data_IF_824173937053
#
_entry.id   IF_824173937053
#
_cell.length_a   1.000
_cell.length_b   1.000
_cell.length_c   1.000
_cell.angle_alpha   90.00
_cell.angle_beta   90.00
_cell.angle_gamma   90.00
#
_symmetry.space_group_name_H-M   'P 1'
#
loop_
_entity.id
_entity.type
_entity.pdbx_description
1 polymer ?
#
# COMPACT_ATOMS: atom_id res chain seq x y z
N UNK A 1 -3.78 18.94 -27.68
CA UNK A 1 -3.07 18.03 -28.49
C UNK A 1 -4.45 16.81 -28.75
N UNK A 2 -4.55 17.17 -29.93
CA UNK A 2 -4.18 16.87 -31.04
C UNK A 2 -4.73 15.22 -31.13
N UNK A 3 -5.56 14.78 -31.83
CA UNK A 3 -6.39 14.82 -33.49
C UNK A 3 -5.56 13.91 -34.64
N UNK A 4 -4.11 12.74 -34.05
CA UNK A 4 -3.61 12.34 -34.34
C UNK A 4 -3.73 10.62 -34.51
N UNK A 5 -4.84 10.24 -34.35
CA UNK A 5 -5.44 8.81 -34.68
C UNK A 5 -6.62 8.75 -35.75
N UNK A 6 -6.20 9.56 -36.74
CA UNK A 6 -7.33 9.78 -38.12
C UNK A 6 -5.88 9.70 -38.78
N UNK A 7 -4.71 8.44 -39.32
CA UNK A 7 -4.48 8.54 -41.12
C UNK A 7 -3.68 7.32 -40.54
N UNK A 8 -4.02 6.04 -40.73
CA UNK A 8 -3.47 5.19 -41.55
C UNK A 8 -4.03 3.51 -41.87
N UNK A 9 -5.66 4.53 -42.58
CA UNK A 9 -5.52 3.69 -43.71
C UNK A 9 -5.31 3.73 -44.93
N UNK A 10 -3.94 3.12 -45.00
CA UNK A 10 -3.42 3.00 -46.88
C UNK A 10 -2.74 1.34 -46.88
N UNK A 11 -3.24 0.85 -47.34
CA UNK A 11 -2.43 0.17 -49.18
C UNK A 11 -1.70 -0.96 -48.28
N UNK A 12 -2.01 -2.20 -48.30
CA UNK A 12 -1.10 -3.69 -48.48
C UNK A 12 -1.98 -4.43 -49.16
N UNK A 13 -2.10 -4.25 -50.33
CA UNK A 13 -1.72 -5.66 -51.26
C UNK A 13 -2.96 -6.62 -51.42
N UNK A 14 -4.27 -6.86 -52.24
CA UNK A 14 -4.98 -7.57 -52.82
C UNK A 14 -4.27 -7.76 -54.07
N UNK A 15 -2.70 -8.45 -53.27
CA UNK A 15 -2.11 -9.74 -54.22
C UNK A 15 -3.27 -10.95 -54.40
N UNK A 16 -3.96 -11.16 -55.45
CA UNK A 16 -4.53 -12.34 -55.55
C UNK A 16 -4.00 -13.85 -55.24
N UNK A 17 -4.46 -14.03 -54.42
CA UNK A 17 -3.68 -15.44 -53.56
C UNK A 17 -4.39 -16.36 -54.56
N UNK A 18 -3.27 -16.75 -55.57
CA UNK A 18 -3.89 -17.59 -56.25
C UNK A 18 -4.11 -19.08 -54.91
N UNK A 19 -5.58 -19.70 -55.23
CA UNK A 19 -6.27 -19.94 -53.84
C UNK A 19 -5.41 -21.57 -53.80
N UNK A 20 -4.34 -21.69 -53.12
CA UNK A 20 -4.33 -23.46 -53.00
C UNK A 20 -5.34 -24.42 -52.89
N UNK A 21 -6.57 -23.68 -52.40
CA UNK A 21 -7.93 -24.19 -52.42
C UNK A 21 -8.58 -24.86 -53.85
N UNK A 22 -8.50 -23.88 -55.12
CA UNK A 22 -8.67 -23.95 -56.30
C UNK A 22 -7.61 -24.85 -56.88
N UNK A 23 -6.61 -24.85 -56.94
CA UNK A 23 -5.16 -25.89 -56.99
C UNK A 23 -5.59 -27.76 -56.58
N UNK A 24 -5.67 -27.66 -55.36
CA UNK A 24 -6.24 -29.11 -54.28
C UNK A 24 -7.22 -29.04 -55.46
N UNK A 25 -8.45 -28.64 -55.43
CA UNK A 25 -9.38 -29.17 -56.18
C UNK A 25 -9.28 -29.57 -57.79
N UNK A 26 -8.69 -28.87 -58.37
CA UNK A 26 -8.28 -28.61 -59.96
C UNK A 26 -7.38 -30.41 -59.84
N UNK A 27 -6.43 -30.79 -58.92
CA UNK A 27 -5.29 -31.66 -59.32
C UNK A 27 -6.02 -32.57 -58.59
N UNK A 28 -7.07 -32.67 -57.76
CA UNK A 28 -8.62 -34.39 -57.15
C UNK A 28 -8.61 -34.16 -58.66
N UNK A 29 -9.46 -33.25 -59.15
CA UNK A 29 -10.44 -34.16 -60.54
C UNK A 29 -9.12 -34.81 -61.20
N UNK A 30 -8.32 -34.30 -61.61
CA UNK A 30 -7.22 -34.95 -62.16
C UNK A 30 -6.83 -36.18 -61.91
N UNK A 31 -6.81 -36.58 -60.60
CA UNK A 31 -6.54 -37.70 -59.75
C UNK A 31 -7.91 -38.90 -60.28
N UNK A 32 -9.09 -38.56 -59.62
CA UNK A 32 -10.56 -39.23 -60.20
C UNK A 32 -10.29 -39.40 -62.15
N UNK A 33 -10.30 -38.43 -62.98
CA UNK A 33 -10.48 -38.83 -64.06
C UNK A 33 -9.20 -39.81 -64.98
N UNK A 34 -7.60 -39.67 -64.46
CA UNK A 34 -6.79 -40.77 -64.98
C UNK A 34 -7.12 -42.43 -65.12
N UNK A 35 -7.82 -42.59 -63.55
CA UNK A 35 -8.15 -43.80 -64.21
C UNK A 35 -9.05 -44.27 -65.56
N UNK A 36 -10.12 -43.33 -65.72
CA UNK A 36 -11.18 -43.21 -66.82
C UNK A 36 -10.49 -43.20 -67.72
N UNK A 37 -9.09 -42.59 -68.03
CA UNK A 37 -8.17 -42.52 -69.57
C UNK A 37 -7.81 -43.33 -69.58
N UNK A 38 -7.55 -44.57 -68.84
CA UNK A 38 -6.07 -45.36 -68.60
C UNK A 38 -7.44 -46.42 -68.96
N UNK A 39 -8.61 -46.70 -68.43
CA UNK A 39 -9.49 -47.87 -69.01
C UNK A 39 -9.91 -47.44 -70.86
N UNK A 40 -10.46 -45.97 -71.27
CA UNK A 40 -10.66 -45.90 -72.35
C UNK A 40 -9.66 -46.53 -73.17
N UNK A 41 -7.97 -46.16 -72.79
CA UNK A 41 -7.17 -46.62 -74.09
C UNK A 41 -7.14 -47.79 -73.92
N UNK A 42 -7.05 -48.63 -73.01
CA UNK A 42 -6.89 -50.76 -72.70
C UNK A 42 -8.02 -50.40 -73.45
N UNK A 43 -9.26 -50.35 -73.52
CA UNK A 43 -10.48 -50.59 -74.89
C UNK A 43 -10.44 -49.98 -76.26
N UNK A 44 -9.71 -49.06 -76.78
CA UNK A 44 -9.11 -48.88 -77.47
C UNK A 44 -8.02 -49.77 -78.38
N UNK A 45 -6.85 -50.20 -77.61
CA UNK A 45 -6.10 -50.59 -78.13
C UNK A 45 -6.13 -52.45 -78.08
N UNK A 46 -7.13 -52.82 -77.23
CA UNK A 46 -7.19 -54.41 -77.76
C UNK A 46 -6.43 -55.29 -76.38
N UNK A 47 -6.07 -54.31 -75.20
CA UNK A 47 -5.21 -55.37 -74.69
C UNK A 47 -5.92 -56.51 -73.63
N UNK A 48 -5.18 -57.52 -73.66
CA UNK A 48 -5.52 -59.29 -73.23
C UNK A 48 -5.91 -58.49 -71.37
N UNK A 49 -7.06 -59.39 -70.59
CA UNK A 49 -7.45 -58.73 -69.38
C UNK A 49 -6.46 -59.99 -68.43
N UNK A 50 -5.63 -60.74 -69.48
CA UNK A 50 -5.00 -61.83 -68.28
C UNK A 50 -3.58 -60.89 -67.83
N UNK A 51 -3.44 -59.41 -68.42
CA UNK A 51 -2.58 -58.60 -67.36
C UNK A 51 -3.22 -57.35 -66.89
N UNK A 52 -4.13 -58.07 -65.98
CA UNK A 52 -4.77 -56.88 -65.07
C UNK A 52 -4.12 -56.77 -64.48
N UNK A 53 -3.10 -56.85 -63.64
CA UNK A 53 -1.52 -56.60 -62.70
C UNK A 53 -1.17 -55.13 -63.03
N UNK A 54 -1.21 -55.20 -64.74
CA UNK A 54 -0.39 -54.23 -65.29
C UNK A 54 -1.47 -52.81 -65.44
N UNK A 55 -2.64 -53.10 -65.13
CA UNK A 55 -3.52 -51.95 -65.25
C UNK A 55 -3.69 -51.40 -63.59
N UNK A 56 -4.30 -52.69 -62.91
CA UNK A 56 -3.51 -52.09 -61.24
C UNK A 56 -2.54 -50.83 -60.91
N UNK A 57 -1.12 -51.98 -61.83
CA UNK A 57 0.21 -50.86 -61.65
C UNK A 57 0.26 -49.53 -62.21
N UNK A 58 -0.73 -49.75 -63.41
CA UNK A 58 -0.84 -48.26 -63.96
C UNK A 58 -2.34 -47.35 -63.34
N UNK A 59 -3.13 -47.79 -62.64
CA UNK A 59 -4.01 -47.24 -61.74
C UNK A 59 -3.24 -46.61 -60.52
N UNK A 60 -2.19 -47.55 -59.68
CA UNK A 60 -1.82 -46.66 -58.72
C UNK A 60 -0.55 -46.00 -59.53
N UNK A 61 0.07 -46.19 -60.20
CA UNK A 61 1.18 -45.32 -61.00
C UNK A 61 1.16 -43.40 -61.26
N UNK A 62 -0.72 -43.79 -61.84
CA UNK A 62 -1.05 -42.53 -62.20
C UNK A 62 -1.61 -42.23 -61.43
N UNK A 63 -2.69 -42.35 -60.57
CA UNK A 63 -3.71 -42.11 -59.26
C UNK A 63 -2.65 -41.30 -58.07
N UNK A 64 -1.58 -41.99 -57.91
CA UNK A 64 -1.16 -42.23 -56.10
C UNK A 64 -0.31 -40.73 -56.41
N UNK A 65 0.24 -40.54 -57.20
CA UNK A 65 1.36 -39.04 -57.25
C UNK A 65 0.27 -37.98 -57.73
N UNK A 66 -0.63 -37.96 -57.55
CA UNK A 66 -1.74 -36.69 -57.95
C UNK A 66 -2.46 -36.63 -56.08
N UNK A 67 -2.58 -37.84 -56.03
CA UNK A 67 -2.93 -37.76 -54.60
C UNK A 67 -2.36 -37.78 -53.35
N UNK A 68 -0.77 -37.89 -53.80
CA UNK A 68 0.33 -37.66 -52.87
C UNK A 68 0.78 -36.08 -53.07
N UNK A 69 0.80 -35.16 -53.95
CA UNK A 69 0.36 -33.95 -54.09
C UNK A 69 -0.80 -33.19 -53.70
N UNK A 70 -1.90 -33.45 -53.57
CA UNK A 70 -2.90 -33.21 -53.00
C UNK A 70 -2.87 -33.15 -51.47
N UNK A 71 -2.20 -33.89 -50.70
CA UNK A 71 -1.84 -34.84 -49.54
C UNK A 71 -0.90 -33.69 -49.15
N UNK A 72 -0.22 -33.03 -49.96
CA UNK A 72 0.81 -32.26 -49.56
C UNK A 72 0.58 -31.05 -49.44
N UNK A 73 -0.68 -30.45 -50.26
CA UNK A 73 -0.79 -28.94 -50.62
C UNK A 73 -1.87 -28.92 -49.49
N UNK A 74 -2.75 -30.27 -48.95
CA UNK A 74 -3.93 -29.81 -47.71
C UNK A 74 -2.88 -29.67 -46.50
N UNK A 75 -1.74 -30.27 -46.23
CA UNK A 75 -0.59 -30.03 -45.02
C UNK A 75 -0.43 -28.22 -44.90
N UNK A 76 0.66 -28.49 -46.54
CA UNK A 76 1.02 -26.81 -46.26
C UNK A 76 -0.14 -26.13 -45.87
N UNK A 77 -1.52 -26.13 -46.41
CA UNK A 77 -2.54 -25.14 -45.77
C UNK A 77 -2.85 -25.23 -44.40
N UNK A 78 -2.65 -26.50 -44.28
CA UNK A 78 -2.81 -26.63 -42.59
C UNK A 78 -2.16 -26.18 -41.78
N UNK A 79 -0.81 -26.24 -41.82
CA UNK A 79 0.89 -25.71 -41.82
C UNK A 79 0.15 -24.74 -41.53
N UNK A 80 -0.03 -23.46 -42.88
CA UNK A 80 0.34 -22.02 -42.77
C UNK A 80 -1.09 -21.32 -41.61
N UNK A 81 -2.36 -22.12 -41.69
CA UNK A 81 -3.34 -22.41 -40.54
C UNK A 81 -3.15 -21.62 -39.47
N UNK A 82 -2.04 -23.23 -38.75
CA UNK A 82 -1.36 -23.23 -37.66
C UNK A 82 -1.13 -22.17 -37.08
N UNK A 83 -0.23 -21.63 -38.07
CA UNK A 83 1.20 -20.52 -37.72
C UNK A 83 0.31 -19.30 -37.77
N UNK A 84 -0.67 -18.86 -38.50
CA UNK A 84 -1.49 -18.08 -38.30
C UNK A 84 -2.30 -18.03 -36.91
N UNK A 85 -2.95 -19.05 -36.64
CA UNK A 85 -3.31 -19.45 -34.89
C UNK A 85 -2.31 -18.66 -33.87
N UNK A 86 -1.37 -19.59 -34.24
CA UNK A 86 -0.14 -19.39 -33.12
C UNK A 86 0.59 -17.59 -33.22
N UNK A 87 0.35 -17.26 -33.96
CA UNK A 87 0.84 -15.73 -33.81
C UNK A 87 -0.38 -15.27 -33.19
N UNK A 88 -1.63 -15.17 -33.70
CA UNK A 88 -2.85 -14.84 -32.95
C UNK A 88 -3.02 -15.29 -31.34
N UNK A 89 -2.42 -16.12 -31.04
CA UNK A 89 -2.36 -16.99 -29.72
C UNK A 89 -1.05 -16.05 -28.95
N UNK A 90 -0.19 -16.23 -29.34
CA UNK A 90 0.96 -15.01 -29.24
C UNK A 90 0.81 -13.55 -28.93
N UNK A 91 -0.24 -13.12 -29.90
CA UNK A 91 -0.50 -11.46 -29.58
C UNK A 91 -1.60 -11.57 -28.56
N UNK A 92 -2.57 -12.42 -28.36
CA UNK A 92 -4.10 -12.42 -27.74
C UNK A 92 -2.76 -12.47 -25.86
N UNK A 93 -1.73 -13.21 -25.57
CA UNK A 93 -1.69 -13.64 -24.60
C UNK A 93 -0.64 -12.34 -23.97
N UNK A 94 -0.20 -11.59 -24.90
CA UNK A 94 0.86 -10.51 -24.60
C UNK A 94 -0.04 -9.08 -24.30
N UNK A 95 -1.27 -9.35 -25.05
CA UNK A 95 -2.39 -8.72 -24.61
C UNK A 95 -2.92 -8.86 -22.78
N UNK A 96 -3.04 -9.70 -22.78
CA UNK A 96 -3.34 -10.25 -21.71
C UNK A 96 -2.31 -10.48 -20.27
N UNK A 97 -1.18 -10.42 -20.62
CA UNK A 97 -0.23 -10.14 -19.91
C UNK A 97 -0.43 -8.24 -19.27
N UNK A 98 -0.12 -7.88 -20.56
CA UNK A 98 -0.37 -6.60 -20.37
C UNK A 98 -1.70 -5.60 -19.09
N UNK A 99 -2.85 -6.29 -19.86
CA UNK A 99 -4.13 -5.92 -19.09
C UNK A 99 -4.00 -6.62 -17.72
N UNK A 100 -3.36 -7.95 -17.64
CA UNK A 100 -3.10 -8.20 -16.02
C UNK A 100 -2.36 -7.31 -15.36
N UNK A 101 -0.95 -6.90 -15.52
CA UNK A 101 0.31 -5.69 -15.28
C UNK A 101 -1.00 -4.58 -14.83
N UNK A 102 -1.43 -3.88 -15.72
CA UNK A 102 -2.49 -2.74 -15.69
C UNK A 102 -3.49 -3.12 -14.43
N UNK A 103 -4.28 -4.55 -14.14
CA UNK A 103 -4.96 -4.09 -14.05
C UNK A 103 -4.40 -4.41 -11.87
N UNK A 104 -3.14 -5.29 -11.95
CA UNK A 104 -2.82 -5.19 -10.99
C UNK A 104 -1.77 -3.65 -9.97
N UNK A 105 -1.29 -3.20 -11.30
CA UNK A 105 -1.12 -1.61 -10.94
C UNK A 105 -2.32 -1.22 -9.96
N UNK A 106 -4.04 -0.84 -11.21
CA UNK A 106 -5.06 -0.72 -10.46
C UNK A 106 -5.39 -1.34 -8.84
N UNK A 107 -4.98 -2.86 -8.74
CA UNK A 107 -5.45 -3.07 -7.50
C UNK A 107 -4.81 -2.13 -6.30
N UNK A 108 -3.55 -2.40 -6.32
CA UNK A 108 -2.50 -1.32 -5.65
C UNK A 108 -3.07 0.02 -5.19
N UNK A 109 -3.36 0.42 -6.07
CA UNK A 109 -3.69 1.80 -6.38
C UNK A 109 -5.25 2.37 -5.37
N UNK A 110 -6.21 1.01 -5.25
CA UNK A 110 -7.21 1.04 -4.76
C UNK A 110 -7.03 0.41 -3.09
N UNK A 111 -6.37 -0.38 -3.05
CA UNK A 111 -5.48 -1.24 -1.40
C UNK A 111 -4.77 0.31 -1.13
N UNK A 112 -3.84 0.76 -1.40
CA UNK A 112 -3.61 2.11 -1.07
C UNK A 112 -4.64 2.94 -0.48
N UNK A 113 -5.65 3.26 -1.70
CA UNK A 113 -6.36 4.19 -1.18
C UNK A 113 -7.50 3.66 -0.03
N UNK A 114 -8.03 2.33 0.05
CA UNK A 114 -8.77 1.98 0.68
C UNK A 114 -8.39 1.38 2.24
N UNK A 115 -6.97 1.33 1.98
CA UNK A 115 -6.12 1.72 3.59
C UNK A 115 -5.85 2.48 3.98
N UNK A 116 -6.24 4.04 3.23
CA UNK A 116 -5.86 5.29 3.99
C UNK A 116 -7.83 5.62 4.23
N UNK A 117 -8.40 5.51 3.60
CA UNK A 117 -9.64 5.85 3.83
C UNK A 117 -9.98 5.39 5.46
N UNK A 118 -9.02 3.96 5.54
CA UNK A 118 -9.81 3.32 6.75
C UNK A 118 -8.96 4.08 8.00
N UNK A 119 -8.11 4.77 7.77
CA UNK A 119 -7.16 4.72 8.54
C UNK A 119 -8.15 6.02 8.80
N UNK A 120 -8.28 6.87 7.87
CA UNK A 120 -8.63 8.56 8.23
C UNK A 120 -10.24 8.68 9.22
N UNK A 121 -10.87 8.01 9.12
CA UNK A 121 -12.30 7.70 9.32
C UNK A 121 -11.82 6.96 10.81
N UNK A 122 -10.76 5.96 10.83
CA UNK A 122 -11.01 5.71 12.19
C UNK A 122 -9.94 6.83 13.04
N UNK A 123 -8.84 8.00 12.48
CA UNK A 123 -8.35 9.00 13.35
C UNK A 123 -9.45 9.82 13.42
N UNK A 124 -10.41 9.71 12.54
CA UNK A 124 -11.37 10.99 13.18
C UNK A 124 -12.36 10.74 14.21
N UNK A 125 -12.61 9.83 14.01
CA UNK A 125 -13.40 8.99 14.76
C UNK A 125 -12.43 9.33 16.56
N UNK A 126 -11.61 8.91 16.50
CA UNK A 126 -10.26 9.04 17.99
C UNK A 126 -10.35 10.58 18.30
N UNK A 127 -10.15 11.49 17.33
CA UNK A 127 -10.07 12.95 17.60
C UNK A 127 -11.90 13.28 17.84
N UNK A 128 -12.52 12.74 17.49
CA UNK A 128 -14.25 13.18 18.05
C UNK A 128 -14.02 12.74 19.29
N UNK A 129 -13.39 11.71 20.04
CA UNK A 129 -13.89 10.99 21.19
C UNK A 129 -12.69 12.23 22.09
N UNK A 130 -11.33 12.40 21.84
CA UNK A 130 -10.80 13.49 22.11
C UNK A 130 -11.47 14.79 22.34
N UNK A 131 -11.92 15.29 21.58
CA UNK A 131 -12.66 16.43 21.73
C UNK A 131 -13.90 16.51 22.46
N UNK A 132 -14.87 15.44 22.56
CA UNK A 132 -15.54 15.18 23.71
C UNK A 132 -15.18 15.10 25.11
N UNK A 133 -14.18 14.16 25.43
CA UNK A 133 -13.38 14.42 26.55
C UNK A 133 -12.84 15.61 27.32
N UNK A 134 -12.08 16.49 26.36
CA UNK A 134 -12.32 17.84 26.82
C UNK A 134 -13.41 18.72 27.10
N UNK A 135 -14.18 18.80 26.41
CA UNK A 135 -15.92 19.33 26.41
C UNK A 135 -16.53 18.02 27.84
N UNK A 136 -16.08 17.50 27.94
CA UNK A 136 -16.37 16.85 29.32
C UNK A 136 -15.95 17.37 30.66
N UNK A 137 -14.56 17.61 30.38
CA UNK A 137 -13.85 18.39 31.48
C UNK A 137 -14.28 20.39 31.44
N UNK A 138 -14.54 20.72 30.49
CA UNK A 138 -15.14 22.10 30.81
C UNK A 138 -16.46 22.20 31.06
N UNK A 139 -17.11 21.44 31.28
CA UNK A 139 -18.14 21.23 31.52
C UNK A 139 -18.64 20.81 32.74
N UNK A 140 -17.74 19.80 33.48
CA UNK A 140 -17.44 19.73 34.87
C UNK A 140 -16.86 21.45 35.53
N UNK A 141 -15.94 21.68 35.11
CA UNK A 141 -15.66 22.93 35.80
C UNK A 141 -17.10 23.74 35.86
N UNK A 142 -17.78 24.31 34.22
CA UNK A 142 -18.69 24.86 34.21
C UNK A 142 -19.86 24.31 35.47
N UNK A 143 -20.29 23.37 35.82
CA UNK A 143 -20.93 22.51 36.99
C UNK A 143 -20.64 23.18 38.25
N UNK A 144 -19.64 23.55 38.29
CA UNK A 144 -19.05 24.17 39.46
C UNK A 144 -19.06 25.61 39.20
N UNK A 145 -19.09 26.30 38.80
CA UNK A 145 -19.39 27.79 38.57
C UNK A 145 -17.94 28.36 38.54
N UNK A 146 -17.08 27.64 37.87
CA UNK A 146 -15.63 27.60 37.85
C UNK A 146 -15.67 28.07 35.94
N UNK A 147 -15.65 29.17 35.37
CA UNK A 147 -15.48 28.98 33.91
C UNK A 147 -14.17 28.83 33.27
N UNK A 148 -13.65 27.89 33.85
CA UNK A 148 -12.65 27.23 32.82
C UNK A 148 -12.32 26.75 32.01
N UNK A 149 -12.21 26.81 30.68
CA UNK A 149 -11.65 25.96 29.29
C UNK A 149 -10.82 24.97 30.02
N UNK A 150 -10.73 23.93 28.68
CA UNK A 150 -9.71 23.02 29.06
C UNK A 150 -8.34 23.26 29.04
N UNK A 151 -8.03 24.30 27.79
CA UNK A 151 -6.67 24.32 27.85
C UNK A 151 -6.29 25.35 29.19
N UNK A 152 -7.19 26.60 30.07
CA UNK A 152 -7.09 27.00 31.49
C UNK A 152 -6.70 26.27 32.46
N UNK A 153 -7.27 25.04 32.36
CA UNK A 153 -7.08 24.07 33.08
C UNK A 153 -6.06 23.11 33.68
N UNK A 154 -5.61 23.20 31.80
CA UNK A 154 -4.25 22.34 32.04
C UNK A 154 -3.38 23.44 32.08
N UNK A 155 -3.30 24.65 31.93
CA UNK A 155 -2.51 25.49 32.06
C UNK A 155 -2.35 25.96 33.62
N UNK A 156 -3.26 25.49 34.69
CA UNK A 156 -3.14 25.27 35.90
C UNK A 156 -2.73 24.33 36.54
N UNK A 157 -2.84 23.18 36.21
CA UNK A 157 -2.40 21.97 35.91
C UNK A 157 -0.75 21.71 36.28
N UNK A 158 -0.34 22.82 34.73
CA UNK A 158 0.84 22.73 34.32
C UNK A 158 1.90 23.54 35.30
N UNK A 159 1.26 25.22 36.09
CA UNK A 159 1.65 25.55 37.01
C UNK A 159 1.90 24.91 38.02
N UNK A 160 0.96 24.31 38.35
CA UNK A 160 1.62 23.07 39.99
C UNK A 160 2.86 22.38 39.70
N UNK A 161 2.51 21.64 38.74
CA UNK A 161 3.51 21.25 38.28
C UNK A 161 5.17 21.77 38.34
N UNK A 162 5.43 22.22 37.75
CA UNK A 162 6.39 23.90 37.73
C UNK A 162 6.64 24.49 39.06
N UNK A 163 5.66 24.77 39.88
CA UNK A 163 5.69 24.91 41.54
C UNK A 163 6.93 24.12 41.79
N UNK A 164 5.47 22.72 41.97
CA UNK A 164 6.58 21.56 42.81
C UNK A 164 7.71 21.19 42.60
N UNK A 165 7.66 21.35 40.74
CA UNK A 165 9.14 21.27 40.56
C UNK A 165 10.31 22.11 40.92
N UNK A 166 9.92 23.19 40.89
CA UNK A 166 10.74 24.08 40.91
C UNK A 166 11.39 24.34 43.12
N UNK A 167 10.35 24.11 43.71
CA UNK A 167 10.61 23.55 44.79
C UNK A 167 11.78 22.60 44.74
N UNK A 168 11.14 21.43 44.25
CA UNK A 168 11.73 20.40 44.45
C UNK A 168 12.93 20.08 43.71
N UNK A 169 13.87 21.04 42.97
CA UNK A 169 15.08 20.87 42.57
C UNK A 169 15.75 22.23 43.58
N UNK A 170 15.17 23.09 43.78
CA UNK A 170 15.83 24.21 44.52
C UNK A 170 15.99 22.87 46.13
N UNK A 171 15.55 22.03 46.62
CA UNK A 171 15.92 21.43 48.14
C UNK A 171 16.76 20.30 47.56
N UNK A 172 16.46 20.05 46.01
CA UNK A 172 17.77 18.63 45.87
C UNK A 172 18.94 18.81 45.10
N UNK A 173 19.19 20.35 44.85
CA UNK A 173 20.00 21.33 43.83
C UNK A 173 21.77 20.20 44.32
N UNK A 174 21.84 20.34 45.48
CA UNK A 174 23.04 19.91 45.73
C UNK A 174 23.45 18.33 45.24
N UNK A 175 22.49 17.73 45.06
CA UNK A 175 22.85 16.14 44.65
C UNK A 175 22.26 16.40 43.44
N UNK A 176 21.58 17.06 42.81
CA UNK A 176 21.57 17.07 40.94
C UNK A 176 22.66 17.67 40.65
N UNK A 177 23.76 18.94 41.25
CA UNK A 177 24.47 19.40 40.36
C UNK A 177 25.61 18.41 41.01
N UNK A 178 26.17 17.59 41.41
CA UNK A 178 26.79 16.91 41.73
C UNK A 178 26.59 15.66 40.86
N UNK A 179 25.28 15.20 40.60
CA UNK A 179 25.38 13.61 39.91
C UNK A 179 26.15 13.76 38.43
N UNK A 180 27.19 12.87 37.98
CA UNK A 180 27.81 13.75 36.82
C UNK A 180 27.12 11.78 35.68
N UNK A 181 26.43 11.04 36.44
CA UNK A 181 25.92 9.82 35.78
C UNK A 181 24.51 10.27 35.32
N UNK A 182 24.54 10.41 33.72
CA UNK A 182 22.84 10.79 33.45
C UNK A 182 21.88 9.65 33.71
N UNK A 183 22.26 8.65 34.45
CA UNK A 183 21.40 7.72 34.50
C UNK A 183 20.83 7.75 35.89
N UNK A 184 21.36 8.20 37.17
CA UNK A 184 21.20 8.59 38.19
C UNK A 184 20.66 9.87 38.16
N UNK A 185 21.15 10.82 37.66
CA UNK A 185 20.28 12.12 37.38
C UNK A 185 19.20 12.24 36.97
N UNK A 186 18.65 11.22 36.21
CA UNK A 186 17.32 11.51 35.18
C UNK A 186 16.63 10.51 36.12
N UNK A 187 16.96 9.18 36.81
CA UNK A 187 16.23 8.69 37.84
C UNK A 187 15.59 9.96 38.60
N UNK A 188 16.44 10.50 39.42
CA UNK A 188 15.81 11.38 40.76
C UNK A 188 15.33 12.10 39.82
N UNK A 189 15.56 12.72 38.92
CA UNK A 189 15.06 14.26 37.72
C UNK A 189 13.54 13.62 37.55
N UNK A 190 13.35 12.19 37.68
CA UNK A 190 11.94 11.65 36.80
C UNK A 190 11.63 10.71 38.09
N UNK A 191 11.55 10.77 39.10
CA UNK A 191 11.39 10.64 40.87
C UNK A 191 10.39 11.92 41.48
N UNK A 192 11.19 13.16 41.33
CA UNK A 192 10.97 14.17 41.40
C UNK A 192 9.79 14.67 40.34
N UNK A 193 9.27 14.56 39.18
CA UNK A 193 8.70 14.84 38.22
C UNK A 193 7.21 14.25 38.41
N UNK A 194 7.41 12.42 38.46
CA UNK A 194 6.38 12.22 39.23
C UNK A 194 5.98 12.16 40.53
N UNK A 195 6.44 12.76 41.26
CA UNK A 195 5.76 13.26 42.46
C UNK A 195 5.22 14.59 42.45
N UNK A 196 5.66 15.49 41.87
CA UNK A 196 4.96 17.05 41.60
C UNK A 196 3.60 16.82 40.61
N UNK A 197 3.34 15.66 39.77
CA UNK A 197 2.37 15.20 38.86
C UNK A 197 1.41 14.65 40.01
N UNK A 198 1.59 14.23 40.30
CA UNK A 198 0.72 13.64 41.48
C UNK A 198 0.16 14.43 42.43
N UNK A 199 0.63 14.95 42.88
CA UNK A 199 0.50 16.73 43.62
C UNK A 199 -0.30 17.38 42.92
N UNK A 200 -0.03 17.43 41.75
CA UNK A 200 -0.45 18.70 40.44
C UNK A 200 -2.51 18.40 40.57
N UNK A 201 -2.97 17.27 41.25
CA UNK A 201 -4.41 16.51 40.99
C UNK A 201 -4.93 16.35 39.81
N UNK A 202 -3.83 16.32 38.84
CA UNK A 202 -4.45 15.36 37.26
C UNK A 202 -4.99 14.25 37.61
N UNK A 203 -4.61 13.43 37.68
CA UNK A 203 -4.83 11.94 38.22
C UNK A 203 -6.01 11.72 39.03
N UNK A 204 -5.93 12.82 40.07
CA UNK A 204 -7.73 13.20 40.77
C UNK A 204 -8.63 13.10 40.05
N UNK A 205 -8.76 13.88 38.92
CA UNK A 205 -9.84 14.08 38.38
C UNK A 205 -10.19 12.80 37.40
N UNK A 206 -11.32 12.08 37.52
CA UNK A 206 -11.59 11.11 36.46
C UNK A 206 -11.80 11.12 35.48
N UNK A 207 -12.11 12.28 35.00
CA UNK A 207 -12.17 12.87 33.64
C UNK A 207 -10.82 12.96 32.80
N UNK A 208 -10.14 13.48 33.14
CA UNK A 208 -8.27 13.18 32.47
C UNK A 208 -7.66 11.79 31.85
N UNK A 209 -7.81 10.84 32.35
CA UNK A 209 -7.49 9.79 32.31
C UNK A 209 -8.33 9.06 30.25
N UNK A 210 -9.28 9.43 30.10
CA UNK A 210 -10.08 9.33 28.95
C UNK A 210 -9.53 10.27 27.84
N UNK A 211 -9.15 11.51 28.57
CA UNK A 211 -8.35 12.32 27.79
C UNK A 211 -7.14 11.65 27.02
N UNK A 212 -6.14 11.31 27.93
CA UNK A 212 -4.74 10.52 27.70
C UNK A 212 -5.14 9.56 27.12
N UNK A 213 -6.15 8.64 27.26
CA UNK A 213 -6.04 7.50 26.43
C UNK A 213 -6.70 7.28 25.22
N UNK A 214 -7.63 8.79 24.78
CA UNK A 214 -7.67 9.46 23.36
C UNK A 214 -6.59 9.48 22.83
N UNK A 215 -5.80 10.41 23.54
CA UNK A 215 -4.23 10.75 22.56
C UNK A 215 -3.51 9.62 22.40
N UNK A 216 -3.03 8.69 23.06
CA UNK A 216 -2.51 7.59 23.28
C UNK A 216 -2.91 6.61 21.60
N UNK A 217 -4.42 6.19 22.23
CA UNK A 217 -4.87 5.67 20.93
C UNK A 217 -4.71 6.30 19.44
N UNK A 218 -4.89 7.87 19.02
CA UNK A 218 -4.50 8.67 18.38
C UNK A 218 -3.38 8.69 17.26
N UNK A 219 -2.34 8.16 18.57
CA UNK A 219 -0.88 8.07 18.46
C UNK A 219 -0.30 6.84 17.93
N UNK A 220 -1.43 5.81 18.18
CA UNK A 220 -1.19 4.22 18.24
C UNK A 220 -1.38 4.09 16.52
N UNK A 221 -2.71 4.57 16.30
CA UNK A 221 -3.41 4.64 14.93
C UNK A 221 -2.50 5.27 13.88
N UNK A 222 -1.88 6.34 14.61
CA UNK A 222 -0.93 6.75 13.64
C UNK A 222 0.39 6.16 12.96
N UNK A 223 0.93 5.66 14.50
CA UNK A 223 2.25 4.85 14.60
C UNK A 223 1.68 3.81 13.45
N UNK A 224 0.72 2.67 13.38
CA UNK A 224 0.67 1.82 13.00
C UNK A 224 0.24 2.03 11.37
N UNK A 225 -0.29 2.99 10.61
CA UNK A 225 -0.47 3.67 9.44
C UNK A 225 0.66 3.97 8.85
N UNK A 226 1.62 4.55 9.39
CA UNK A 226 2.68 5.35 9.12
C UNK A 226 3.25 5.00 7.79
N UNK A 227 3.65 3.59 7.58
CA UNK A 227 4.19 2.90 6.75
C UNK A 227 3.86 2.86 5.31
N UNK A 228 2.34 3.45 5.09
CA UNK A 228 1.47 3.22 4.39
C UNK A 228 1.60 4.92 3.61
N UNK A 229 1.71 5.93 4.58
CA UNK A 229 1.70 7.20 4.66
C UNK A 229 2.83 7.69 3.87
N UNK A 230 2.71 8.90 3.38
CA UNK A 230 3.57 9.76 2.44
C UNK A 230 4.27 10.50 3.73
N UNK A 231 5.07 11.53 3.78
CA UNK A 231 6.14 12.24 4.68
C UNK A 231 5.76 13.28 5.07
N UNK A 232 4.50 14.11 4.25
CA UNK A 232 3.97 15.22 4.26
C UNK A 232 2.37 14.81 5.05
N UNK A 233 1.81 13.37 4.66
CA UNK A 233 0.55 13.27 5.43
C UNK A 233 0.98 13.15 6.28
N UNK A 234 1.83 12.13 7.15
CA UNK A 234 2.16 11.69 8.84
C UNK A 234 2.62 13.02 9.34
N UNK A 235 3.35 14.03 9.06
CA UNK A 235 3.64 15.35 9.51
C UNK A 235 1.92 16.01 9.78
N UNK A 236 0.97 16.24 8.80
CA UNK A 236 -0.32 16.59 8.62
C UNK A 236 -1.13 15.85 9.77
N UNK A 237 -1.03 14.51 10.14
CA UNK A 237 -1.52 14.39 11.40
C UNK A 237 -1.66 14.13 12.50
N UNK A 238 0.08 14.18 12.81
CA UNK A 238 0.75 14.54 13.50
C UNK A 238 0.76 16.28 14.24
N UNK A 239 0.69 16.71 13.54
CA UNK A 239 0.51 18.39 13.49
C UNK A 239 -1.23 18.35 14.04
N UNK A 240 -2.20 18.24 13.57
CA UNK A 240 -3.62 17.76 13.84
C UNK A 240 -3.96 17.45 15.02
N UNK A 241 -3.37 16.44 15.30
CA UNK A 241 -3.35 15.82 16.62
C UNK A 241 -2.84 16.84 17.41
N UNK A 242 -1.48 17.44 17.65
CA UNK A 242 -1.27 17.78 18.34
C UNK A 242 -1.99 19.32 18.81
N UNK A 243 -2.32 20.04 17.31
CA UNK A 243 -3.19 20.98 17.66
C UNK A 243 -4.71 20.85 18.72
N UNK A 244 -5.31 19.06 18.26
CA UNK A 244 -6.10 18.78 19.00
C UNK A 244 -5.82 19.13 20.68
N UNK A 245 -4.83 18.42 20.94
CA UNK A 245 -4.36 17.76 22.42
C UNK A 245 -4.67 19.48 22.75
N UNK A 246 -3.85 20.27 22.21
CA UNK A 246 -3.46 21.63 22.90
C UNK A 246 -2.17 22.05 23.06
N UNK A 247 -1.48 23.37 23.54
CA UNK A 247 -0.19 23.40 24.06
C UNK A 247 0.18 23.25 25.02
N UNK A 248 -1.13 23.67 26.09
CA UNK A 248 -0.84 23.54 27.53
C UNK A 248 -0.74 22.24 27.85
N UNK A 249 -1.37 20.90 27.24
CA UNK A 249 -1.39 19.82 27.66
C UNK A 249 -0.13 19.09 26.71
N UNK A 250 0.50 19.41 25.84
CA UNK A 250 1.09 18.40 25.61
C UNK A 250 2.67 17.88 25.95
N UNK A 251 2.83 18.89 27.22
CA UNK A 251 4.03 18.06 27.73
C UNK A 251 3.70 17.34 29.00
N UNK A 252 2.33 17.98 29.33
CA UNK A 252 1.91 16.83 30.68
C UNK A 252 1.59 15.29 30.01
N UNK A 253 1.66 14.92 28.76
CA UNK A 253 1.06 14.03 27.75
C UNK A 253 2.42 13.37 27.80
N UNK A 254 3.44 14.22 27.31
CA UNK A 254 5.17 13.51 27.67
C UNK A 254 5.67 12.92 28.65
N UNK A 255 4.93 13.88 29.61
CA UNK A 255 5.77 13.52 31.00
C UNK A 255 5.16 12.49 31.10
N UNK A 256 3.89 12.13 31.65
CA UNK A 256 2.89 11.05 31.25
C UNK A 256 3.27 9.55 30.69
N UNK A 257 3.73 9.80 29.14
CA UNK A 257 4.59 8.80 28.47
C UNK A 257 5.58 8.35 29.03
N UNK A 258 6.13 9.12 29.27
CA UNK A 258 7.53 9.36 30.26
C UNK A 258 8.05 8.18 31.47
N UNK A 259 6.96 8.86 32.75
CA UNK A 259 6.77 7.76 33.60
C UNK A 259 5.95 6.59 33.41
N UNK A 260 4.85 6.63 33.15
CA UNK A 260 4.33 5.72 32.58
C UNK A 260 5.11 4.34 31.79
N UNK A 261 5.79 4.96 30.71
CA UNK A 261 6.38 4.28 29.60
C UNK A 261 5.60 3.61 28.54
N UNK A 262 4.50 2.96 28.44
CA UNK A 262 3.52 2.48 27.84
C UNK A 262 3.72 3.04 25.93
N UNK A 263 3.99 4.85 26.15
CA UNK A 263 3.75 4.81 25.29
C UNK A 263 5.17 5.39 24.27
N UNK A 264 6.79 4.88 24.85
CA UNK A 264 7.55 5.64 24.52
C UNK A 264 8.38 5.26 23.44
N UNK A 265 7.82 3.69 22.53
CA UNK A 265 8.16 3.46 21.41
C UNK A 265 8.02 4.18 20.71
N UNK A 266 5.93 3.98 20.88
CA UNK A 266 5.17 5.34 19.61
C UNK A 266 5.54 6.63 19.46
N UNK A 267 5.95 7.73 21.08
CA UNK A 267 6.25 8.85 21.34
C UNK A 267 7.66 8.74 20.10
N UNK A 268 8.88 8.09 20.66
CA UNK A 268 10.17 8.26 19.90
C UNK A 268 9.76 7.67 18.41
N UNK A 269 9.27 7.22 17.76
CA UNK A 269 8.91 6.38 16.36
C UNK A 269 7.74 7.48 15.42
N UNK A 270 7.18 8.34 16.40
CA UNK A 270 7.02 9.63 15.37
C UNK A 270 7.57 10.67 16.03
N UNK A 271 8.40 10.95 16.74
CA UNK A 271 9.57 12.28 16.65
C UNK A 271 8.08 13.06 17.59
N UNK A 272 7.84 12.51 18.69
CA UNK A 272 6.59 13.42 19.54
C UNK A 272 6.95 14.37 20.39
N UNK A 273 8.53 14.39 20.71
CA UNK A 273 8.51 15.41 21.20
C UNK A 273 9.13 16.33 20.43
N UNK A 274 9.28 16.66 19.00
CA UNK A 274 9.15 17.64 18.35
C UNK A 274 7.74 19.08 19.24
N UNK A 275 7.18 18.57 19.33
CA UNK A 275 5.77 19.12 18.96
C UNK A 275 6.29 20.08 20.43
N UNK A 276 6.79 19.42 21.63
CA UNK A 276 7.22 19.96 23.24
C UNK A 276 7.44 21.07 22.88
N UNK A 277 8.87 21.42 21.81
CA UNK A 277 9.77 23.13 21.69
C UNK A 277 9.17 24.07 20.80
N UNK A 278 7.53 23.07 20.08
CA UNK A 278 6.97 24.32 19.56
C UNK A 278 6.54 25.83 19.96
N UNK A 279 5.98 25.68 21.07
CA UNK A 279 5.26 26.76 21.32
C UNK A 279 5.92 27.09 23.23
N UNK A 280 6.79 26.75 23.98
CA UNK A 280 6.91 26.00 25.26
C UNK A 280 8.25 27.43 25.25
N UNK A 281 8.23 28.76 25.56
CA UNK A 281 8.92 29.58 26.07
C UNK A 281 9.69 29.17 27.57
N UNK A 282 8.81 28.66 28.51
CA UNK A 282 8.65 28.64 29.99
C UNK A 282 9.62 27.01 30.69
N UNK A 283 9.31 26.07 29.20
CA UNK A 283 9.73 24.94 29.92
C UNK A 283 11.56 24.54 30.38
N UNK A 284 11.35 24.02 31.10
CA UNK A 284 12.88 24.53 32.08
C UNK A 284 13.74 23.38 31.06
N UNK A 285 14.90 24.02 30.56
CA UNK A 285 16.13 22.75 29.58
C UNK A 285 15.70 21.33 29.97
N UNK A 286 16.01 21.19 31.32
CA UNK A 286 15.98 19.98 31.71
C UNK A 286 15.21 18.84 31.55
N UNK A 287 13.44 19.64 31.91
CA UNK A 287 12.62 18.83 30.92
C UNK A 287 12.53 18.03 29.79
N UNK A 288 13.01 18.89 28.85
CA UNK A 288 13.24 18.29 27.26
C UNK A 288 14.01 17.47 27.74
N UNK A 289 15.38 17.86 27.93
CA UNK A 289 16.81 16.96 28.07
C UNK A 289 16.26 15.19 28.78
N UNK A 290 15.64 15.60 29.78
CA UNK A 290 14.80 13.72 30.75
C UNK A 290 14.12 13.62 29.42
N UNK A 291 13.08 13.92 28.62
CA UNK A 291 12.17 13.63 27.52
C UNK A 291 13.40 12.82 26.97
N UNK A 292 14.27 13.92 25.86
CA UNK A 292 15.36 13.14 25.36
C UNK A 292 15.70 11.62 25.25
N UNK A 293 16.31 12.09 26.64
CA UNK A 293 16.84 10.91 27.72
C UNK A 293 16.36 9.24 27.63
N UNK A 294 14.96 9.40 27.75
CA UNK A 294 13.98 8.25 28.01
C UNK A 294 13.56 7.85 26.61
N UNK A 295 13.47 8.92 25.75
CA UNK A 295 12.63 8.03 24.53
C UNK A 295 13.64 7.74 23.68
N UNK A 296 15.49 8.35 23.54
CA UNK A 296 16.24 7.98 22.59
C UNK A 296 17.68 7.33 23.29
N UNK A 297 17.61 7.17 24.54
CA UNK A 297 18.60 6.89 25.31
C UNK A 297 18.88 5.68 26.01
N UNK A 298 17.95 6.18 27.41
CA UNK A 298 17.51 4.54 28.30
C UNK A 298 15.86 4.81 28.69
N UNK A 299 15.11 4.18 27.79
CA UNK A 299 13.50 3.67 27.38
C UNK A 299 13.39 2.87 28.92
N UNK A 300 14.16 2.18 29.30
CA UNK A 300 13.80 1.25 30.26
C UNK A 300 14.20 1.80 32.00
N UNK A 301 14.99 2.95 31.99
CA UNK A 301 15.21 3.66 33.06
C UNK A 301 13.72 3.77 34.37
N UNK A 302 14.91 2.77 34.86
CA UNK A 302 13.63 2.87 36.30
C UNK A 302 12.79 4.07 36.85
N UNK A 303 11.71 4.44 37.26
CA UNK A 303 11.43 5.62 37.69
C UNK A 303 10.05 5.18 38.64
N UNK A 304 10.83 5.15 39.77
CA UNK A 304 10.08 4.43 41.43
C UNK A 304 10.81 4.89 42.18
#
# INVERSE_FOLDING_TARGET
MSDDLKDNTNHKNDCKKFEVSELIFLIFIFAIVSPFFGLLLVKIFQFDFDKLGTYGDFLGGSTVPFLTVVTILFIYRTYNLQQEQLNTQQRELSLLQKEMESTKETLQEQSKTARMQRFENSFFIQINELRKSKEEIANYFFSLDLPYTFNEYMEIIRGKIDKAMGDSIEENAEILFREKENEKYYKLYGNLLSLAIDNSGIYQNKLIPPFFRSVDRSMQIIYEYKKSMDNWELTFYLEYLYDEIGSEAINIILYDICINKYMISFARELNFDNYANKHYQDARRSDFDFIKYLLYENSDLDIT
#
